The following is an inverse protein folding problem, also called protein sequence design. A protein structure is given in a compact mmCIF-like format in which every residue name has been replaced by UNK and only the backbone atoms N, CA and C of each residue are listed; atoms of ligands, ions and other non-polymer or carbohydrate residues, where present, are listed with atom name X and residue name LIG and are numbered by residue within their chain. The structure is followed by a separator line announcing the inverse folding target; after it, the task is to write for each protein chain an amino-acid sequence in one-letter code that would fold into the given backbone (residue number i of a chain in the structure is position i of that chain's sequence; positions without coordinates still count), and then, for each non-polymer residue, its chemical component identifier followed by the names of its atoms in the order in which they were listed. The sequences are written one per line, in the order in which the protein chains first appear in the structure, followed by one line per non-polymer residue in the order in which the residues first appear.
data_IF_540268490485
#
_entry.id   IF_540268490485
#
_cell.length_a   1.000
_cell.length_b   1.000
_cell.length_c   1.000
_cell.angle_alpha   90.00
_cell.angle_beta   90.00
_cell.angle_gamma   90.00
#
_symmetry.space_group_name_H-M   'P 1'
#
loop_
_entity.id
_entity.type
_entity.pdbx_description
1 polymer ?
#
# COMPACT_ATOMS: atom_id res chain seq x y z
N UNK A 1 10.16 16.46 13.65
CA UNK A 1 9.91 15.21 12.25
C UNK A 1 8.70 15.39 12.69
N UNK A 2 8.70 15.71 10.91
CA UNK A 2 7.12 15.83 10.45
C UNK A 2 6.44 14.85 10.29
N UNK A 3 5.25 14.38 10.99
CA UNK A 3 4.31 13.46 10.59
C UNK A 3 3.73 13.62 9.27
N UNK A 4 3.88 12.36 7.95
CA UNK A 4 3.43 12.43 6.81
C UNK A 4 2.12 11.60 7.24
N UNK A 5 0.84 11.59 6.67
CA UNK A 5 -0.11 10.81 6.61
C UNK A 5 -0.33 10.50 5.05
N UNK A 6 0.04 8.91 4.75
CA UNK A 6 -0.33 8.39 3.34
C UNK A 6 -1.70 7.43 3.58
N UNK A 7 -2.53 7.37 2.64
CA UNK A 7 -3.39 6.90 2.34
C UNK A 7 -3.43 5.44 1.27
N UNK A 8 -3.20 4.17 2.23
CA UNK A 8 -2.82 2.73 1.32
C UNK A 8 -4.18 1.99 1.00
N UNK A 9 -3.94 1.99 -0.60
CA UNK A 9 -5.17 1.40 -0.87
C UNK A 9 -4.79 -0.30 -1.03
N UNK A 10 -5.53 -1.37 -0.21
CA UNK A 10 -5.08 -2.46 -0.69
C UNK A 10 -5.98 -3.48 -1.19
N UNK A 11 -5.88 -3.65 -2.95
CA UNK A 11 -7.28 -4.62 -3.88
C UNK A 11 -6.23 -6.31 -3.61
N UNK A 12 -7.51 -7.05 -2.49
CA UNK A 12 -6.98 -8.18 -1.92
C UNK A 12 -7.62 -9.44 -2.87
N UNK A 13 -7.14 -10.19 -4.26
CA UNK A 13 -6.79 -11.27 -4.35
C UNK A 13 -6.97 -12.74 -3.49
N UNK A 14 -7.00 -13.90 -4.30
CA UNK A 14 -6.42 -15.19 -3.64
C UNK A 14 -5.35 -15.00 -3.59
N UNK A 15 -4.75 -14.44 -4.73
CA UNK A 15 -3.26 -15.06 -4.87
C UNK A 15 -2.12 -13.76 -4.24
N UNK A 16 -2.73 -12.55 -4.61
CA UNK A 16 -2.34 -11.40 -4.62
C UNK A 16 -2.27 -10.24 -4.26
N UNK A 17 -2.01 -8.85 -3.59
CA UNK A 17 -2.59 -7.76 -2.88
C UNK A 17 -2.08 -6.68 -4.20
N UNK A 18 -2.94 -5.78 -4.65
CA UNK A 18 -2.11 -4.63 -5.72
C UNK A 18 -2.26 -3.61 -4.87
N UNK A 19 -1.12 -2.69 -4.26
CA UNK A 19 -0.82 -1.64 -3.44
C UNK A 19 -0.82 -0.37 -4.41
N UNK A 20 -1.30 0.53 -3.84
CA UNK A 20 -2.39 1.69 -4.27
C UNK A 20 -1.54 3.26 -3.02
N UNK A 21 -1.36 3.96 -3.44
CA UNK A 21 -0.73 4.93 -2.74
C UNK A 21 -1.26 6.37 -2.48
N UNK A 22 -1.59 7.01 -1.87
CA UNK A 22 -2.14 8.49 -1.54
C UNK A 22 -2.14 9.32 -0.85
N UNK A 23 -1.37 10.84 -1.10
CA UNK A 23 -1.19 12.07 -0.58
C UNK A 23 -2.38 12.12 0.06
N UNK A 24 -2.41 13.28 1.24
CA UNK A 24 -3.56 13.51 1.10
C UNK A 24 -4.40 15.00 -0.13
N UNK A 25 -5.34 15.01 0.34
CA UNK A 25 -6.13 15.80 -1.10
C UNK A 25 -7.24 14.65 -1.62
N UNK A 26 -7.34 15.46 -3.09
CA UNK A 26 -8.20 14.40 -3.56
C UNK A 26 -7.43 14.31 -5.12
N UNK A 27 -6.20 13.93 -4.76
CA UNK A 27 -5.18 13.43 -6.06
C UNK A 27 -5.49 12.02 -6.17
N UNK A 28 -5.55 11.33 -7.88
CA UNK A 28 -5.57 10.01 -7.82
C UNK A 28 -4.54 9.08 -7.09
N UNK A 29 -4.64 8.12 -6.48
CA UNK A 29 -3.35 7.17 -5.65
C UNK A 29 -2.41 6.65 -6.98
N UNK A 30 -1.52 6.97 -6.75
CA UNK A 30 -0.63 6.54 -7.57
C UNK A 30 0.01 4.70 -7.08
N UNK A 31 -0.37 4.10 -8.04
CA UNK A 31 0.27 2.62 -8.73
C UNK A 31 1.61 2.26 -7.76
N UNK A 32 1.62 1.43 -6.56
CA UNK A 32 2.61 0.95 -6.12
C UNK A 32 3.58 -0.21 -6.49
N UNK A 33 2.80 -0.76 -6.65
CA UNK A 33 3.15 -2.41 -7.20
C UNK A 33 1.80 -3.84 -6.31
N UNK A 34 2.96 -5.35 -6.82
CA UNK A 34 1.73 -6.18 -6.19
C UNK A 34 2.52 -6.72 -4.79
N UNK A 35 1.93 -7.19 -4.23
CA UNK A 35 2.73 -8.50 -3.25
C UNK A 35 1.78 -9.80 -2.98
N UNK A 36 2.52 -10.72 -2.77
CA UNK A 36 1.85 -11.87 -2.78
C UNK A 36 0.88 -11.88 -1.37
N UNK A 37 -0.45 -12.53 -1.64
CA UNK A 37 -1.13 -12.61 -0.43
C UNK A 37 -0.95 -13.45 0.41
N UNK A 38 0.17 -13.28 1.56
CA UNK A 38 1.13 -13.69 2.70
C UNK A 38 1.19 -12.86 3.80
N UNK A 39 0.79 -13.34 4.99
CA UNK A 39 1.30 -12.51 6.06
C UNK A 39 2.92 -11.56 6.21
N UNK A 40 3.72 -12.91 5.79
CA UNK A 40 5.16 -11.44 5.83
C UNK A 40 5.08 -10.87 4.57
N UNK A 41 4.85 -11.04 3.23
CA UNK A 41 4.63 -9.67 2.43
C UNK A 41 3.69 -8.63 2.63
N UNK A 42 3.31 -8.55 3.56
CA UNK A 42 1.97 -7.67 4.04
C UNK A 42 3.22 -7.37 5.58
N UNK A 43 3.80 -7.91 5.80
CA UNK A 43 4.64 -7.04 6.94
C UNK A 43 5.85 -6.59 6.47
N UNK A 44 6.59 -6.77 5.25
CA UNK A 44 7.36 -6.45 4.44
C UNK A 44 7.17 -5.31 4.07
N UNK A 45 5.59 -5.24 3.76
CA UNK A 45 4.85 -3.70 3.12
C UNK A 45 5.42 -3.16 4.32
N UNK A 46 4.64 -3.13 5.41
CA UNK A 46 4.55 -2.25 6.51
C UNK A 46 5.78 -1.47 7.17
N UNK A 47 7.24 -2.56 6.88
CA UNK A 47 8.44 -1.47 6.74
C UNK A 47 8.64 -1.15 5.67
N UNK A 48 8.63 -0.88 4.69
CA UNK A 48 8.36 0.68 3.61
C UNK A 48 7.78 1.32 3.46
N UNK A 49 6.61 1.28 3.75
CA UNK A 49 5.76 2.48 3.49
C UNK A 49 6.04 3.58 5.25
#
# INVERSE_FOLDING_TARGET
MKDTIKYVGLDVSKEKIAVAIAEEGRLEPRYWGMISHTQEAVKKLMKKL
#
